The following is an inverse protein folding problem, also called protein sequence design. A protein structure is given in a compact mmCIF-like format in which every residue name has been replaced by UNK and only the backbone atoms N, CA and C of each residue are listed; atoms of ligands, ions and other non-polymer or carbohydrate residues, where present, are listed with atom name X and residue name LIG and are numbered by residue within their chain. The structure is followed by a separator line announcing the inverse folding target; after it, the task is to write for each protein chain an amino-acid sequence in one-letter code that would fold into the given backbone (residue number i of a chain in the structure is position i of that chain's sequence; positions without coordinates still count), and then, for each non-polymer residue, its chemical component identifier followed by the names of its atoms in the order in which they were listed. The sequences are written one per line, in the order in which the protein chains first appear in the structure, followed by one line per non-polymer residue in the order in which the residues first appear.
data_IF_231629543239
#
_entry.id   IF_231629543239
#
_cell.length_a   1.000
_cell.length_b   1.000
_cell.length_c   1.000
_cell.angle_alpha   90.00
_cell.angle_beta   90.00
_cell.angle_gamma   90.00
#
_symmetry.space_group_name_H-M   'P 1'
#
loop_
_entity.id
_entity.type
_entity.pdbx_description
1 polymer ?
#
# COMPACT_ATOMS: atom_id res chain seq x y z
N UNK A 1 68.92 38.80 18.38
CA UNK A 1 67.50 38.85 17.62
C UNK A 1 66.91 38.08 16.90
N UNK A 2 65.49 36.88 17.65
CA UNK A 2 65.67 35.65 17.24
C UNK A 2 64.12 36.11 16.23
N UNK A 3 64.17 36.02 15.23
CA UNK A 3 62.84 36.59 14.46
C UNK A 3 61.72 34.81 14.73
N UNK A 4 60.87 35.60 14.89
CA UNK A 4 59.51 34.32 15.37
C UNK A 4 58.60 34.68 14.53
N UNK A 5 58.15 33.70 13.15
CA UNK A 5 57.49 33.30 12.03
C UNK A 5 56.54 32.88 12.45
N UNK A 6 55.44 33.65 12.23
CA UNK A 6 54.14 33.44 12.66
C UNK A 6 53.43 31.79 11.86
N UNK A 7 53.38 31.09 12.86
CA UNK A 7 52.53 29.64 12.08
C UNK A 7 50.89 29.81 11.98
N UNK A 8 50.60 29.82 10.32
CA UNK A 8 49.49 30.05 9.77
C UNK A 8 48.71 28.68 10.03
N UNK A 9 47.83 28.37 11.12
CA UNK A 9 46.98 27.39 10.96
C UNK A 9 45.70 27.26 10.09
N UNK A 10 46.00 27.04 8.64
CA UNK A 10 44.77 26.77 8.03
C UNK A 10 43.27 25.92 8.59
N UNK A 11 42.93 26.70 9.11
CA UNK A 11 41.27 25.22 9.78
C UNK A 11 40.63 25.28 8.19
N UNK A 12 40.70 23.89 7.85
CA UNK A 12 40.16 23.21 7.11
C UNK A 12 38.74 22.90 7.63
N UNK A 13 37.52 23.58 7.14
CA UNK A 13 36.25 23.36 7.99
C UNK A 13 35.68 21.93 6.48
N UNK A 14 35.86 21.53 6.77
CA UNK A 14 35.09 20.11 5.85
C UNK A 14 33.72 20.29 6.27
N UNK A 15 33.16 21.37 5.13
CA UNK A 15 31.39 20.92 4.83
C UNK A 15 31.32 19.82 4.37
N UNK A 16 30.83 18.94 5.31
CA UNK A 16 29.74 17.89 5.58
C UNK A 16 28.61 17.98 4.83
N UNK A 17 28.55 17.69 3.57
CA UNK A 17 27.34 17.70 2.60
C UNK A 17 26.00 16.77 2.81
N UNK A 18 24.91 16.78 3.29
CA UNK A 18 24.28 15.69 3.72
C UNK A 18 23.47 15.08 2.41
N UNK A 19 24.37 13.87 2.60
CA UNK A 19 23.82 12.52 2.02
C UNK A 19 22.67 12.21 2.40
N UNK A 20 21.91 12.67 2.72
CA UNK A 20 20.43 12.27 3.32
C UNK A 20 19.20 11.91 1.92
N UNK A 21 19.61 12.97 0.89
CA UNK A 21 18.63 13.15 -0.23
C UNK A 21 18.50 12.18 -0.69
N UNK A 22 19.31 11.90 -1.40
CA UNK A 22 19.38 10.68 -2.37
C UNK A 22 19.22 9.43 -1.77
N UNK A 23 19.12 8.79 -0.91
CA UNK A 23 18.82 7.71 0.13
C UNK A 23 17.30 7.88 0.18
N UNK A 24 16.54 8.63 1.03
CA UNK A 24 15.38 9.39 1.01
C UNK A 24 14.57 9.03 -0.11
N UNK A 25 15.02 9.51 -1.13
CA UNK A 25 14.06 9.62 -2.88
C UNK A 25 14.21 8.03 -3.59
N UNK A 26 15.78 6.96 -3.06
CA UNK A 26 15.65 5.47 -3.37
C UNK A 26 14.91 4.64 -2.43
N UNK A 27 14.84 5.23 -1.47
CA UNK A 27 13.55 4.21 -0.63
C UNK A 27 12.04 4.79 -0.87
N UNK A 28 11.51 6.12 -0.86
CA UNK A 28 10.26 6.41 -1.40
C UNK A 28 10.56 5.72 -2.89
N UNK A 29 11.33 5.43 -4.04
CA UNK A 29 10.78 4.85 -5.03
C UNK A 29 10.72 3.40 -5.45
N UNK A 30 11.62 2.93 -4.35
CA UNK A 30 11.34 1.64 -3.98
C UNK A 30 10.52 1.00 -3.89
N UNK A 31 9.61 1.80 -2.47
CA UNK A 31 8.63 1.25 -1.79
C UNK A 31 7.22 1.46 -2.68
N UNK A 32 7.36 2.70 -3.61
CA UNK A 32 6.27 2.94 -4.34
C UNK A 32 6.22 1.40 -5.16
N UNK A 33 7.44 1.20 -6.11
CA UNK A 33 7.44 -0.26 -6.56
C UNK A 33 7.21 -1.48 -6.55
N UNK A 34 7.39 -1.57 -4.98
CA UNK A 34 6.93 -3.03 -4.13
C UNK A 34 5.43 -2.54 -3.90
N UNK A 35 4.71 -1.87 -3.57
CA UNK A 35 3.41 -1.34 -3.28
C UNK A 35 2.62 -1.78 -4.57
N UNK A 36 3.54 -1.03 -5.99
CA UNK A 36 2.81 -1.28 -6.92
C UNK A 36 2.55 -3.11 -7.80
N UNK A 37 3.74 -3.71 -7.29
CA UNK A 37 3.72 -5.48 -6.89
C UNK A 37 2.81 -5.69 -6.09
N UNK A 38 2.58 -5.22 -4.99
CA UNK A 38 1.28 -6.01 -3.93
C UNK A 38 0.19 -5.49 -4.38
N UNK A 39 -0.31 -4.35 -4.97
CA UNK A 39 -1.43 -4.11 -5.62
C UNK A 39 -2.17 -5.47 -6.73
N UNK A 40 -0.98 -5.43 -7.79
CA UNK A 40 -1.28 -6.59 -8.62
C UNK A 40 -1.35 -7.77 -8.40
N UNK A 41 -0.56 -8.32 -7.29
CA UNK A 41 -0.59 -9.71 -6.41
C UNK A 41 -1.99 -9.86 -5.64
N UNK A 42 -2.51 -8.80 -5.27
CA UNK A 42 -3.61 -8.40 -4.70
C UNK A 42 -4.81 -8.60 -5.95
N UNK A 43 -5.09 -8.38 -6.84
CA UNK A 43 -6.03 -8.04 -7.45
C UNK A 43 -5.96 -9.39 -8.43
N UNK A 44 -4.58 -10.18 -8.86
CA UNK A 44 -4.48 -11.12 -9.21
C UNK A 44 -4.75 -12.54 -8.16
N UNK A 45 -5.38 -12.07 -6.71
CA UNK A 45 -5.31 -13.15 -6.27
C UNK A 45 -6.89 -12.81 -5.95
N UNK A 46 -7.48 -12.09 -5.95
CA UNK A 46 -8.98 -12.40 -5.80
C UNK A 46 -9.17 -12.34 -7.21
N UNK A 47 -8.83 -12.01 -8.44
CA UNK A 47 -9.42 -13.26 -9.31
C UNK A 47 -9.41 -14.06 -9.42
N UNK A 48 -8.11 -15.13 -8.53
CA UNK A 48 -7.93 -17.19 -9.12
C UNK A 48 -8.82 -17.38 -7.31
N UNK A 49 -8.30 -16.80 -6.74
CA UNK A 49 -8.83 -17.50 -5.05
C UNK A 49 -10.06 -17.00 -4.61
N UNK A 50 -10.73 -15.65 -4.88
CA UNK A 50 -11.68 -15.45 -4.63
C UNK A 50 -11.50 -14.37 -3.37
N UNK A 51 -12.32 -12.83 -3.77
CA UNK A 51 -12.58 -11.39 -2.92
C UNK A 51 -11.97 -12.40 -0.96
N UNK A 52 -12.74 -12.98 -0.55
CA UNK A 52 -12.58 -13.35 0.40
C UNK A 52 -10.86 -13.86 0.78
N UNK A 53 -10.52 -14.67 0.55
CA UNK A 53 -8.89 -15.15 0.29
C UNK A 53 -7.89 -13.68 0.46
N UNK A 54 -8.64 -13.22 -0.92
CA UNK A 54 -7.05 -12.18 -1.10
C UNK A 54 -7.46 -10.85 -0.21
N UNK A 55 -9.04 -10.44 0.44
CA UNK A 55 -8.48 -9.03 1.20
C UNK A 55 -8.37 -9.55 2.90
N UNK A 56 -8.12 -10.96 2.84
CA UNK A 56 -8.04 -11.60 4.31
C UNK A 56 -6.70 -11.94 4.35
N UNK A 57 -6.28 -12.21 2.98
CA UNK A 57 -4.59 -12.32 2.78
C UNK A 57 -3.32 -10.85 2.96
N UNK A 58 -3.90 -9.93 2.53
CA UNK A 58 -3.23 -8.56 2.04
C UNK A 58 -3.82 -7.82 3.39
N UNK A 59 -4.79 -8.02 4.24
CA UNK A 59 -5.04 -7.37 5.15
C UNK A 59 -3.89 -7.66 6.26
N UNK A 60 -3.75 -6.38 6.87
CA UNK A 60 -2.70 -5.88 8.77
C UNK A 60 -3.92 -6.49 9.45
N UNK A 61 -3.10 -7.25 10.61
CA UNK A 61 -4.33 -7.91 12.04
C UNK A 61 -4.89 -6.51 12.33
N UNK A 62 -4.86 -5.33 12.53
CA UNK A 62 -5.43 -4.48 12.62
C UNK A 62 -6.24 -3.46 11.44
N UNK A 63 -6.20 -4.24 10.39
CA UNK A 63 -6.97 -3.50 9.15
C UNK A 63 -8.25 -2.74 9.18
N UNK A 64 -8.78 -1.84 8.73
CA UNK A 64 -10.35 -1.66 8.84
C UNK A 64 -10.38 -1.61 6.91
N UNK A 65 -11.49 -1.28 6.86
CA UNK A 65 -12.13 -1.51 5.61
C UNK A 65 -13.80 -0.55 5.58
N UNK A 66 -13.81 -0.37 4.65
CA UNK A 66 -15.20 0.94 4.89
C UNK A 66 -16.20 0.11 4.01
N UNK A 67 -17.07 -0.16 3.66
CA UNK A 67 -18.16 -1.00 2.87
C UNK A 67 -19.65 -0.21 2.97
N UNK A 68 -20.29 -0.47 2.08
CA UNK A 68 -22.06 0.40 1.79
C UNK A 68 -22.15 1.67 3.20
N UNK A 69 -22.58 1.76 3.87
CA UNK A 69 -23.30 3.05 4.38
C UNK A 69 -22.27 2.83 5.61
N UNK A 70 -21.13 3.72 5.07
CA UNK A 70 -20.39 4.10 5.48
C UNK A 70 -19.75 2.94 7.12
N UNK A 71 -20.15 1.76 6.86
CA UNK A 71 -19.81 0.40 7.78
C UNK A 71 -18.01 0.24 7.88
N UNK A 72 -17.75 0.77 8.90
CA UNK A 72 -16.01 0.09 9.16
C UNK A 72 -15.96 -1.31 9.53
N UNK A 73 -15.42 -2.41 8.88
CA UNK A 73 -15.29 -3.89 8.86
C UNK A 73 -13.99 -3.80 9.74
N UNK A 74 -13.43 -4.08 11.28
CA UNK A 74 -12.34 -4.05 11.48
C UNK A 74 -11.48 -5.23 11.52
N UNK A 75 -10.24 -5.48 11.65
CA UNK A 75 -9.58 -6.60 11.86
C UNK A 75 -9.40 -7.47 10.57
N UNK A 76 -8.57 -8.44 10.60
CA UNK A 76 -8.60 -9.05 9.35
C UNK A 76 -9.64 -10.74 9.19
N UNK A 77 -9.70 -11.04 10.38
CA UNK A 77 -10.68 -11.69 11.05
C UNK A 77 -12.16 -11.19 10.24
N UNK A 78 -12.77 -9.97 11.08
CA UNK A 78 -13.69 -9.20 10.77
C UNK A 78 -13.65 -9.28 8.97
N UNK A 79 -13.02 -8.80 8.76
CA UNK A 79 -13.02 -8.74 6.81
C UNK A 79 -13.16 -9.93 6.12
N UNK A 80 -12.57 -11.02 7.08
CA UNK A 80 -12.67 -12.26 6.55
C UNK A 80 -14.32 -12.84 6.67
N UNK A 81 -14.84 -12.43 7.89
CA UNK A 81 -16.34 -13.10 8.15
C UNK A 81 -17.22 -12.30 7.25
N UNK A 82 -16.45 -10.89 6.94
CA UNK A 82 -17.90 -10.03 5.60
C UNK A 82 -17.49 -10.64 4.71
N UNK A 83 -16.58 -11.13 3.79
CA UNK A 83 -16.82 -11.13 2.65
C UNK A 83 -17.20 -12.98 2.33
N UNK A 84 -17.19 -13.67 3.32
CA UNK A 84 -17.49 -14.88 3.38
C UNK A 84 -18.95 -15.09 3.34
N UNK A 85 -19.86 -13.76 3.06
CA UNK A 85 -20.99 -13.67 2.67
C UNK A 85 -21.40 -14.29 1.48
N UNK A 86 -22.66 -15.31 1.50
CA UNK A 86 -22.50 -15.97 0.16
C UNK A 86 -22.63 -15.22 -1.03
N UNK A 87 -23.36 -14.08 -0.76
CA UNK A 87 -23.08 -12.94 -1.90
C UNK A 87 -22.03 -12.61 -2.66
N UNK A 88 -20.93 -12.74 -1.96
CA UNK A 88 -19.15 -12.77 -2.51
C UNK A 88 -18.89 -14.06 -3.25
N UNK A 89 -19.57 -15.14 -3.28
CA UNK A 89 -19.10 -16.45 -4.05
C UNK A 89 -19.23 -16.06 -5.25
N UNK A 90 -20.11 -15.44 -5.90
CA UNK A 90 -20.79 -14.48 -7.37
C UNK A 90 -19.75 -14.01 -7.73
N UNK A 91 -19.34 -13.13 -6.65
CA UNK A 91 -18.90 -11.58 -7.32
C UNK A 91 -17.65 -11.76 -7.70
N UNK A 92 -17.10 -10.61 -8.68
CA UNK A 92 -15.64 -10.48 -9.12
C UNK A 92 -15.47 -8.70 -9.02
N UNK A 93 -14.19 -8.57 -8.80
CA UNK A 93 -13.81 -7.87 -8.42
C UNK A 93 -12.32 -7.45 -9.72
N UNK A 94 -12.41 -6.10 -10.22
CA UNK A 94 -11.18 -6.36 -10.83
C UNK A 94 -10.99 -4.57 -10.83
N UNK A 95 -9.14 -3.97 -10.27
CA UNK A 95 -8.71 -3.22 -10.54
C UNK A 95 -7.44 -2.74 -10.88
N UNK A 96 -6.99 -1.57 -10.65
CA UNK A 96 -5.29 -0.87 -11.19
C UNK A 96 -5.44 0.34 -10.76
N UNK A 97 -4.58 0.60 -9.70
CA UNK A 97 -4.09 1.75 -9.33
C UNK A 97 -3.86 2.86 -10.74
N UNK A 98 -4.37 3.74 -10.61
CA UNK A 98 -4.08 4.88 -11.65
C UNK A 98 -2.82 5.67 -10.87
N UNK A 99 -2.62 5.43 -9.29
CA UNK A 99 -1.91 6.37 -8.65
C UNK A 99 -1.24 5.69 -7.54
N UNK A 100 0.08 5.48 -7.33
CA UNK A 100 0.79 5.33 -6.11
C UNK A 100 1.73 6.37 -5.53
N UNK A 101 2.01 6.17 -4.51
CA UNK A 101 2.59 7.26 -3.36
C UNK A 101 3.32 6.48 -2.33
N UNK A 102 4.48 6.95 -2.15
CA UNK A 102 5.24 5.63 -0.20
C UNK A 102 5.79 7.10 0.23
N UNK A 103 5.82 6.90 1.57
CA UNK A 103 6.58 7.82 2.34
C UNK A 103 8.09 7.40 1.98
N UNK A 104 8.81 9.00 2.64
CA UNK A 104 10.25 9.09 2.43
C UNK A 104 10.86 8.05 3.34
N UNK A 105 10.46 6.84 4.48
CA UNK A 105 11.11 6.16 4.97
C UNK A 105 10.58 4.88 4.06
N UNK A 106 9.75 4.88 3.15
CA UNK A 106 9.37 3.47 2.51
C UNK A 106 8.60 2.30 3.52
N UNK A 107 8.17 3.03 4.39
CA UNK A 107 7.83 2.02 5.37
C UNK A 107 5.57 2.09 5.12
N UNK A 108 5.43 3.16 4.42
CA UNK A 108 3.90 3.41 4.30
C UNK A 108 3.60 3.91 3.07
N UNK A 109 2.71 3.71 2.63
CA UNK A 109 1.68 4.68 0.80
C UNK A 109 0.66 4.19 0.59
N UNK A 110 0.25 4.77 -0.60
CA UNK A 110 -1.37 4.75 -0.70
C UNK A 110 -1.51 4.20 -2.01
N UNK A 111 -2.73 3.88 -2.53
CA UNK A 111 -2.69 4.05 -4.12
C UNK A 111 -4.15 4.50 -3.74
N UNK A 112 -4.78 4.95 -5.22
CA UNK A 112 -6.09 4.89 -5.45
C UNK A 112 -6.30 4.67 -7.03
N UNK A 113 -7.48 4.59 -7.19
CA UNK A 113 -8.00 4.49 -8.90
C UNK A 113 -8.98 3.86 -8.90
N UNK A 114 -10.01 2.88 -9.62
CA UNK A 114 -11.05 2.56 -10.48
C UNK A 114 -10.90 0.87 -10.04
N UNK A 115 -12.09 1.07 -9.80
CA UNK A 115 -12.60 -0.49 -10.11
C UNK A 115 -13.59 -0.95 -10.41
N UNK A 116 -13.71 -1.86 -11.24
CA UNK A 116 -15.10 -2.44 -11.67
C UNK A 116 -15.55 -3.89 -10.55
N UNK A 117 -16.70 -3.78 -10.29
CA UNK A 117 -17.66 -4.70 -9.23
C UNK A 117 -18.62 -5.56 -10.41
N UNK A 118 -18.72 -6.87 -10.25
CA UNK A 118 -20.02 -7.73 -10.78
C UNK A 118 -20.00 -9.03 -9.98
N UNK A 119 -21.15 -8.89 -10.04
CA UNK A 119 -22.27 -10.35 -9.42
C UNK A 119 -23.30 -10.75 -10.05
N UNK A 120 -23.19 -11.96 -9.67
CA UNK A 120 -24.45 -12.57 -10.79
C UNK A 120 -25.47 -12.67 -9.30
N UNK A 121 -26.70 -12.36 -9.88
CA UNK A 121 -28.23 -12.84 -8.92
C UNK A 121 -28.57 -14.45 -8.97
N UNK A 122 -29.75 -15.32 -8.39
CA UNK A 122 -30.11 -15.84 -8.41
C UNK A 122 -31.35 -16.38 -9.71
N UNK A 123 -31.16 -15.04 -10.79
CA UNK A 123 -32.05 -15.64 -12.12
C UNK A 123 -30.76 -15.67 -12.45
N UNK A 124 -29.19 -14.95 -12.95
CA UNK A 124 -28.06 -15.27 -13.60
C UNK A 124 -27.98 -14.22 -14.12
N UNK A 125 -28.72 -13.10 -13.36
CA UNK A 125 -28.25 -11.95 -14.29
C UNK A 125 -27.61 -11.21 -13.58
N UNK A 126 -26.33 -10.67 -14.70
CA UNK A 126 -25.05 -10.00 -13.80
C UNK A 126 -25.27 -8.81 -13.70
N UNK A 127 -25.20 -8.40 -12.41
CA UNK A 127 -25.00 -6.59 -12.41
C UNK A 127 -23.44 -6.08 -12.40
N UNK A 128 -23.40 -4.97 -12.49
CA UNK A 128 -22.19 -4.15 -12.66
C UNK A 128 -22.37 -2.70 -11.92
N UNK A 129 -21.06 -2.72 -11.29
CA UNK A 129 -21.06 -1.21 -10.98
C UNK A 129 -19.39 -1.03 -10.55
N UNK A 130 -19.27 0.27 -10.74
CA UNK A 130 -17.91 1.01 -10.51
C UNK A 130 -17.49 2.02 -9.87
N UNK A 131 -16.70 2.19 -9.03
CA UNK A 131 -16.05 3.20 -8.11
C UNK A 131 -14.50 2.97 -8.18
N UNK A 132 -14.09 4.19 -7.00
CA UNK A 132 -13.13 4.51 -6.87
C UNK A 132 -12.64 3.78 -5.52
N UNK A 133 -11.30 3.04 -5.75
CA UNK A 133 -10.79 2.70 -4.65
C UNK A 133 -9.63 3.58 -3.88
N UNK A 134 -9.33 3.27 -2.51
CA UNK A 134 -8.16 4.09 -1.78
C UNK A 134 -7.54 3.26 -0.89
N UNK A 135 -6.41 2.47 -1.35
CA UNK A 135 -6.25 1.52 -0.17
C UNK A 135 -4.66 2.41 0.24
N UNK A 136 -4.41 1.90 2.16
CA UNK A 136 -3.23 2.36 2.30
C UNK A 136 -2.56 1.42 3.09
N UNK A 137 -0.99 1.24 2.34
CA UNK A 137 -0.46 0.38 2.34
C UNK A 137 0.25 0.66 3.64
N UNK A 138 0.82 -0.39 4.18
CA UNK A 138 2.48 -0.78 5.67
C UNK A 138 3.37 -1.93 5.16
N UNK A 139 4.47 -1.55 5.25
CA UNK A 139 5.34 -2.57 5.15
C UNK A 139 5.55 -3.07 6.35
N UNK A 140 5.24 -4.65 6.45
CA UNK A 140 5.67 -5.03 7.66
C UNK A 140 6.98 -5.48 8.06
N UNK A 141 7.46 -6.43 9.64
CA UNK A 141 8.72 -6.34 9.98
C UNK A 141 9.61 -7.95 8.80
N UNK A 142 8.65 -8.33 8.27
CA UNK A 142 8.70 -9.64 7.47
C UNK A 142 8.89 -8.98 6.03
N UNK A 143 8.79 -7.11 5.45
CA UNK A 143 9.40 -7.60 4.34
C UNK A 143 7.93 -7.20 3.46
N UNK A 144 7.11 -7.64 3.54
CA UNK A 144 5.50 -7.67 3.23
C UNK A 144 4.78 -6.69 3.25
N UNK A 145 3.95 -6.35 2.06
CA UNK A 145 2.79 -5.19 2.25
C UNK A 145 1.89 -5.71 2.54
N UNK A 146 1.21 -5.28 3.63
CA UNK A 146 -0.03 -5.30 4.02
C UNK A 146 -1.08 -4.35 4.34
N UNK A 147 -1.95 -4.04 3.19
CA UNK A 147 -3.08 -2.69 3.48
C UNK A 147 -3.72 -3.06 5.22
N UNK A 148 -3.68 -1.48 5.78
CA UNK A 148 -4.40 -0.89 6.60
C UNK A 148 -5.53 -0.17 6.92
N UNK A 149 -5.73 0.15 5.48
CA UNK A 149 -7.12 0.55 5.64
C UNK A 149 -7.75 0.12 3.44
N UNK A 150 -9.21 0.36 3.55
CA UNK A 150 -9.36 0.07 2.07
C UNK A 150 -10.61 0.41 1.64
#
# INVERSE_FOLDING_TARGET
MQDLKPLFFIFIIALGFPACTSQETNQKSQAAAEITAAEKAFAKMAAEKGIATAFWFFADTAAVIKRGNDSLIKGKEGIRNFYSAPYFNTARVKWNPDFVEASGSGDMGYTFGRYEWSSTDSLGAVHTSTGVFHTVWKKQKDGSWRYTWD
#
